data_IF_590754431912
#
_entry.id   IF_590754431912
#
_cell.length_a   1.000
_cell.length_b   1.000
_cell.length_c   1.000
_cell.angle_alpha   90.00
_cell.angle_beta   90.00
_cell.angle_gamma   90.00
#
_symmetry.space_group_name_H-M   'P 1'
#
loop_
_entity.id
_entity.type
_entity.pdbx_description
1 polymer ?
#
# COMPACT_ATOMS: atom_id res chain seq x y z
N UNK A 1 -12.02 -1.36 43.68
CA UNK A 1 -12.25 -0.21 42.77
C UNK A 1 -12.46 -0.59 41.46
N UNK A 2 -14.17 -0.43 41.21
CA UNK A 2 -14.68 -1.04 40.29
C UNK A 2 -14.81 -0.28 38.26
N UNK A 3 -13.53 0.16 38.11
CA UNK A 3 -13.64 0.25 37.08
C UNK A 3 -12.59 -0.75 36.07
N UNK A 4 -12.44 -1.11 35.46
CA UNK A 4 -12.08 -2.30 34.47
C UNK A 4 -11.06 -1.43 33.30
N UNK A 5 -11.28 -0.03 33.57
CA UNK A 5 -10.19 0.51 32.44
C UNK A 5 -10.27 2.12 32.42
N UNK A 6 -9.41 2.71 31.79
CA UNK A 6 -9.78 3.98 31.77
C UNK A 6 -8.70 4.31 30.71
N UNK A 7 -9.63 5.51 29.89
CA UNK A 7 -9.28 6.24 28.46
C UNK A 7 -8.52 7.14 28.86
N UNK A 8 -6.85 7.20 28.74
CA UNK A 8 -5.97 8.34 29.12
C UNK A 8 -4.98 8.66 27.38
N UNK A 9 -4.55 9.98 27.39
CA UNK A 9 -4.20 10.18 26.41
C UNK A 9 -2.79 9.74 26.32
N UNK A 10 -2.70 8.94 25.30
CA UNK A 10 -1.34 8.13 25.56
C UNK A 10 -0.19 8.52 24.80
N UNK A 11 -0.21 9.38 23.48
CA UNK A 11 0.94 10.11 22.89
C UNK A 11 0.23 11.31 22.20
N UNK A 12 1.62 12.55 22.34
CA UNK A 12 1.21 13.58 21.56
C UNK A 12 2.06 13.71 20.03
N UNK A 13 0.89 13.87 19.44
CA UNK A 13 1.47 13.99 17.66
C UNK A 13 1.60 15.10 17.05
N UNK A 14 2.52 15.49 16.34
CA UNK A 14 2.48 16.62 15.46
C UNK A 14 2.03 16.45 14.43
N UNK A 15 1.46 16.81 13.51
CA UNK A 15 1.36 16.64 12.39
C UNK A 15 1.93 18.67 11.65
N UNK A 16 2.48 18.45 10.64
CA UNK A 16 2.66 19.60 9.78
C UNK A 16 2.75 19.29 8.41
N UNK A 17 2.38 20.25 7.71
CA UNK A 17 1.89 20.21 5.96
C UNK A 17 1.88 21.21 5.03
N UNK A 18 1.71 21.36 3.76
CA UNK A 18 1.63 22.43 2.78
C UNK A 18 0.61 21.56 1.68
N UNK A 19 -0.48 22.01 1.80
CA UNK A 19 -0.94 21.93 0.40
C UNK A 19 -0.94 23.32 -0.79
N UNK A 20 -0.80 22.66 -2.19
CA UNK A 20 -0.75 23.12 -2.96
C UNK A 20 -2.12 23.17 -4.19
N UNK A 21 -2.61 23.91 -4.27
CA UNK A 21 -3.94 23.51 -5.49
C UNK A 21 -3.91 25.03 -6.77
N UNK A 22 -3.63 24.45 -8.08
CA UNK A 22 -2.73 24.90 -9.26
C UNK A 22 -4.51 24.49 -9.90
N UNK A 23 -4.57 25.91 -10.79
CA UNK A 23 -5.72 25.60 -11.59
C UNK A 23 -6.32 26.48 -12.74
N UNK A 24 -6.27 26.12 -13.98
CA UNK A 24 -6.15 27.18 -15.45
C UNK A 24 -6.44 26.63 -16.36
N UNK A 25 -6.82 27.23 -17.15
CA UNK A 25 -7.05 27.27 -18.95
C UNK A 25 -5.68 27.40 -19.41
N UNK A 26 -5.00 25.97 -19.97
CA UNK A 26 -3.79 26.04 -20.89
C UNK A 26 -3.93 26.36 -22.07
N UNK A 27 -4.77 26.28 -22.76
CA UNK A 27 -5.24 26.58 -24.39
C UNK A 27 -6.96 26.80 -24.04
N UNK A 28 -6.84 28.19 -25.23
CA UNK A 28 -8.55 28.27 -25.41
C UNK A 28 -8.56 29.17 -26.68
N UNK A 29 -9.34 28.65 -27.44
CA UNK A 29 -9.54 29.43 -28.91
C UNK A 29 -10.42 29.07 -29.58
N UNK A 30 -11.04 29.25 -30.70
CA UNK A 30 -12.30 28.54 -31.20
C UNK A 30 -12.76 27.32 -31.67
N UNK A 31 -12.13 26.61 -31.45
CA UNK A 31 -12.39 24.97 -31.52
C UNK A 31 -11.76 24.35 -30.20
N UNK A 32 -10.48 24.76 -29.85
CA UNK A 32 -10.04 23.73 -28.64
C UNK A 32 -10.24 24.89 -27.31
N UNK A 33 -10.38 23.67 -26.27
CA UNK A 33 -10.11 24.17 -24.95
C UNK A 33 -9.50 23.17 -24.24
N UNK A 34 -8.43 23.54 -23.21
CA UNK A 34 -7.81 22.59 -22.23
C UNK A 34 -7.67 23.59 -21.14
N UNK A 35 -8.08 22.73 -19.99
CA UNK A 35 -8.35 23.16 -18.55
C UNK A 35 -7.64 21.70 -17.88
N UNK A 36 -6.74 22.20 -16.75
CA UNK A 36 -5.81 21.55 -16.08
C UNK A 36 -5.88 21.72 -14.49
N UNK A 37 -6.15 20.98 -13.89
CA UNK A 37 -6.33 21.65 -12.18
C UNK A 37 -5.23 20.41 -11.21
N UNK A 38 -4.14 21.08 -11.21
CA UNK A 38 -3.45 20.10 -10.20
C UNK A 38 -3.46 20.24 -8.63
N UNK A 39 -3.64 19.61 -7.73
CA UNK A 39 -3.48 19.47 -6.29
C UNK A 39 -2.26 18.39 -5.52
N UNK A 40 -1.49 18.72 -4.49
CA UNK A 40 -0.65 18.00 -3.91
C UNK A 40 -0.83 18.32 -2.46
N UNK A 41 -0.99 17.95 -1.17
CA UNK A 41 -0.43 18.00 -0.19
C UNK A 41 0.69 17.17 0.34
N UNK A 42 1.62 17.89 1.21
CA UNK A 42 2.49 17.29 1.74
C UNK A 42 2.37 17.29 2.99
N UNK A 43 2.41 15.91 3.81
CA UNK A 43 2.07 16.08 5.25
C UNK A 43 3.31 15.12 5.95
N UNK A 44 4.03 15.65 7.32
CA UNK A 44 4.68 15.19 7.79
C UNK A 44 3.92 15.04 9.42
N UNK A 45 4.27 13.79 9.83
CA UNK A 45 3.40 13.45 10.94
C UNK A 45 4.70 12.83 12.27
N UNK A 46 4.83 13.38 13.38
CA UNK A 46 5.65 12.95 14.26
C UNK A 46 5.21 12.71 15.61
N UNK A 47 5.52 11.42 16.21
CA UNK A 47 4.85 11.11 17.64
C UNK A 47 6.13 12.04 18.66
N UNK A 48 5.55 12.92 19.20
CA UNK A 48 6.51 14.04 20.26
C UNK A 48 6.54 13.37 21.42
N UNK A 49 5.48 12.80 22.24
CA UNK A 49 6.05 12.18 23.69
C UNK A 49 4.88 10.74 23.27
N UNK A 50 5.55 9.96 23.85
CA UNK A 50 4.80 8.42 24.18
C UNK A 50 4.80 8.02 25.46
N UNK A 51 3.63 7.33 26.10
CA UNK A 51 3.86 7.28 27.25
C UNK A 51 3.79 5.59 26.91
N UNK A 52 4.08 5.17 25.97
CA UNK A 52 4.04 3.54 25.61
C UNK A 52 5.52 2.90 26.25
N UNK A 53 5.86 1.99 26.67
CA UNK A 53 6.89 1.28 27.03
C UNK A 53 7.11 0.21 26.08
N UNK A 54 6.49 0.59 24.92
CA UNK A 54 6.50 -0.62 23.82
C UNK A 54 7.62 -1.78 23.47
N UNK A 55 7.31 -2.69 23.52
CA UNK A 55 7.90 -3.49 23.35
C UNK A 55 8.09 -4.06 22.03
N UNK A 56 9.23 -4.42 21.30
CA UNK A 56 10.07 -4.15 19.93
C UNK A 56 9.05 -4.83 19.14
N UNK A 57 8.48 -6.06 19.69
CA UNK A 57 7.74 -6.97 19.08
C UNK A 57 6.30 -6.46 18.43
N UNK A 58 5.81 -5.41 19.49
CA UNK A 58 4.73 -4.65 18.88
C UNK A 58 5.09 -3.70 17.81
N UNK A 59 6.16 -3.44 18.23
CA UNK A 59 6.35 -2.36 16.67
C UNK A 59 6.41 -2.43 15.76
N UNK A 60 7.00 -4.03 15.55
CA UNK A 60 7.10 -4.65 13.89
C UNK A 60 5.70 -5.01 13.92
N UNK A 61 4.79 -5.88 15.11
CA UNK A 61 3.62 -6.07 14.51
C UNK A 61 2.31 -5.34 14.79
N UNK A 62 2.88 -3.61 14.83
CA UNK A 62 2.02 -2.75 15.05
C UNK A 62 1.07 -2.45 13.83
N UNK A 63 0.83 -3.89 12.78
CA UNK A 63 0.17 -3.54 11.69
C UNK A 63 -1.67 -4.45 12.70
N UNK A 64 -1.16 -4.93 13.39
CA UNK A 64 -2.05 -5.67 14.09
C UNK A 64 -2.31 -4.98 15.58
N UNK A 65 -1.82 -4.42 16.47
CA UNK A 65 -2.03 -3.71 17.46
C UNK A 65 -1.88 -2.37 17.30
N UNK A 66 -3.23 -1.29 16.77
CA UNK A 66 -3.20 -0.36 16.84
C UNK A 66 -2.87 0.45 18.34
N UNK A 67 -1.72 1.51 18.12
CA UNK A 67 -1.56 2.39 19.43
C UNK A 67 -0.48 2.07 20.01
N UNK A 68 0.49 0.99 19.43
CA UNK A 68 1.77 1.25 19.88
C UNK A 68 2.64 2.28 18.34
N UNK A 69 3.00 2.81 19.51
CA UNK A 69 4.20 4.13 18.90
C UNK A 69 5.41 4.60 19.16
N UNK A 70 6.07 5.35 18.78
CA UNK A 70 7.49 5.64 18.74
C UNK A 70 7.83 6.91 18.91
N UNK A 71 8.28 7.37 19.63
CA UNK A 71 8.86 8.61 19.72
C UNK A 71 9.50 9.39 19.04
N UNK A 72 9.49 10.30 18.02
CA UNK A 72 10.47 11.03 17.27
C UNK A 72 10.03 10.17 15.30
N UNK A 73 9.57 9.52 15.52
CA UNK A 73 8.63 8.10 14.46
C UNK A 73 7.17 8.92 13.93
N UNK A 74 6.77 8.58 12.99
CA UNK A 74 5.55 8.61 12.35
C UNK A 74 4.33 7.58 13.31
N UNK A 75 3.32 7.93 13.79
CA UNK A 75 2.43 7.49 14.38
C UNK A 75 2.13 6.07 13.48
N UNK A 76 2.32 5.90 11.64
CA UNK A 76 2.24 4.70 11.36
C UNK A 76 3.69 4.73 10.57
N UNK A 77 4.55 4.39 11.77
CA UNK A 77 5.99 4.19 11.15
C UNK A 77 6.47 2.86 10.66
N UNK A 78 6.35 2.21 9.97
CA UNK A 78 6.79 1.09 9.57
C UNK A 78 8.81 0.16 10.20
N UNK A 79 8.40 -0.59 11.42
CA UNK A 79 9.76 -1.09 11.58
C UNK A 79 10.09 -2.62 11.18
N UNK A 80 11.42 -3.42 10.55
CA UNK A 80 11.01 -4.45 10.19
C UNK A 80 12.52 -5.07 11.45
N UNK A 81 12.86 -6.68 10.95
CA UNK A 81 13.97 -7.23 11.54
C UNK A 81 14.61 -7.13 10.63
N UNK A 82 16.02 -7.21 10.39
CA UNK A 82 17.24 -6.90 9.52
C UNK A 82 17.43 -8.09 9.11
N UNK A 83 16.64 -8.84 8.14
CA UNK A 83 17.24 -9.74 7.40
C UNK A 83 18.53 -10.16 6.98
N UNK A 84 19.25 -11.09 7.64
CA UNK A 84 20.96 -11.58 7.30
C UNK A 84 20.95 -12.52 5.78
N UNK A 85 20.81 -13.55 6.26
CA UNK A 85 20.89 -15.24 5.34
C UNK A 85 20.18 -16.29 5.92
N UNK A 86 20.07 -16.76 4.62
CA UNK A 86 19.24 -18.20 5.40
C UNK A 86 20.62 -19.05 5.77
N UNK A 87 20.21 -19.65 6.64
CA UNK A 87 21.01 -21.08 7.25
C UNK A 87 21.10 -22.24 6.51
N UNK A 88 21.67 -23.33 6.73
CA UNK A 88 21.84 -24.51 5.92
C UNK A 88 20.70 -25.36 5.62
N UNK A 89 20.17 -25.08 6.69
CA UNK A 89 18.52 -26.08 6.83
C UNK A 89 17.37 -24.62 5.55
N UNK A 90 17.43 -23.93 5.43
CA UNK A 90 16.62 -22.76 4.69
C UNK A 90 15.63 -21.84 5.77
N UNK A 91 16.46 -21.93 7.14
CA UNK A 91 15.98 -20.98 8.47
C UNK A 91 16.33 -19.34 7.92
N UNK A 92 15.73 -18.66 8.51
CA UNK A 92 16.13 -17.14 8.00
C UNK A 92 16.98 -17.23 9.51
N UNK A 93 17.94 -16.15 9.19
CA UNK A 93 18.73 -15.41 10.59
C UNK A 93 18.58 -14.10 10.04
N UNK A 94 18.95 -13.45 11.21
CA UNK A 94 18.64 -11.89 11.64
C UNK A 94 19.67 -11.07 12.21
N UNK A 95 20.18 -9.61 11.29
CA UNK A 95 21.17 -9.20 11.92
C UNK A 95 20.88 -8.65 13.56
N UNK A 96 21.48 -8.38 14.91
CA UNK A 96 21.43 -8.07 15.68
C UNK A 96 21.88 -6.33 15.68
N UNK A 97 21.39 -5.96 16.36
CA UNK A 97 22.24 -3.84 16.47
C UNK A 97 23.64 -3.98 16.08
N UNK A 98 24.58 -5.17 16.60
CA UNK A 98 25.61 -5.19 16.73
C UNK A 98 26.28 -5.70 15.17
N UNK A 99 25.32 -6.42 14.86
CA UNK A 99 25.84 -6.70 13.28
C UNK A 99 26.02 -8.09 12.96
N UNK A 100 25.81 -8.52 14.71
CA UNK A 100 26.32 -10.40 14.46
C UNK A 100 25.38 -11.06 13.83
N UNK A 101 25.02 -12.05 13.68
CA UNK A 101 23.75 -13.01 12.99
C UNK A 101 23.53 -14.01 13.25
N UNK A 102 21.89 -13.74 14.06
CA UNK A 102 21.43 -14.47 14.75
C UNK A 102 20.77 -15.81 14.03
N UNK A 103 20.37 -17.26 14.60
CA UNK A 103 19.46 -17.72 13.86
C UNK A 103 18.58 -18.54 15.49
N UNK A 104 17.70 -19.52 14.90
CA UNK A 104 16.76 -20.32 15.47
C UNK A 104 17.60 -20.29 16.96
N UNK A 105 18.59 -20.80 16.73
CA UNK A 105 19.20 -21.74 18.02
C UNK A 105 20.27 -20.77 18.73
N UNK A 106 20.20 -19.47 18.21
CA UNK A 106 21.37 -18.60 18.83
C UNK A 106 20.35 -18.77 20.56
N UNK A 107 21.58 -18.68 21.62
CA UNK A 107 21.09 -18.11 22.89
C UNK A 107 20.20 -16.52 22.65
N UNK A 108 20.97 -15.43 22.44
CA UNK A 108 20.54 -14.34 22.13
C UNK A 108 19.29 -14.02 21.56
N UNK A 109 18.94 -14.71 20.95
CA UNK A 109 17.29 -14.73 19.88
C UNK A 109 16.28 -14.17 20.54
N UNK A 110 16.75 -15.11 22.41
CA UNK A 110 15.20 -14.90 23.32
C UNK A 110 15.18 -13.50 23.61
N UNK A 111 15.93 -12.78 23.29
CA UNK A 111 15.93 -11.23 24.15
C UNK A 111 15.78 -10.21 23.06
N UNK A 112 15.59 -10.90 21.50
CA UNK A 112 16.13 -9.93 20.29
C UNK A 112 14.91 -9.09 20.13
N UNK A 113 13.37 -9.71 20.33
CA UNK A 113 12.27 -8.81 19.86
C UNK A 113 12.50 -7.72 21.09
N UNK A 114 13.41 -8.00 22.36
CA UNK A 114 12.84 -6.56 23.14
C UNK A 114 13.88 -5.57 23.24
N UNK A 115 14.71 -5.25 22.21
CA UNK A 115 15.72 -4.73 22.08
C UNK A 115 15.49 -3.60 20.24
N UNK A 116 14.93 -2.46 20.74
CA UNK A 116 14.41 -1.52 19.28
C UNK A 116 15.83 -1.23 18.50
N UNK A 117 17.18 -1.52 18.61
CA UNK A 117 17.50 -1.40 18.00
C UNK A 117 18.46 -2.19 17.55
N UNK A 118 17.45 -3.33 17.34
CA UNK A 118 17.53 -4.43 16.55
C UNK A 118 16.53 -4.51 15.11
N UNK A 119 16.04 -3.39 15.45
CA UNK A 119 15.11 -2.94 14.25
C UNK A 119 15.67 -2.18 13.51
N UNK A 120 15.23 -2.29 12.23
CA UNK A 120 15.36 -1.35 11.14
C UNK A 120 13.78 -0.11 10.58
N UNK A 121 14.04 1.20 10.91
CA UNK A 121 12.92 1.79 10.49
C UNK A 121 13.12 2.01 8.88
N UNK A 122 11.73 1.11 8.67
CA UNK A 122 11.86 1.40 6.89
C UNK A 122 11.23 2.89 6.35
N UNK A 123 10.45 3.35 7.20
CA UNK A 123 9.17 4.62 6.40
C UNK A 123 8.32 4.69 7.30
N UNK A 124 7.47 5.29 6.85
CA UNK A 124 5.99 5.71 6.95
C UNK A 124 5.02 4.72 6.20
N UNK A 125 3.97 3.99 6.22
CA UNK A 125 2.65 3.83 5.81
C UNK A 125 1.90 4.77 4.78
N UNK A 126 1.72 6.03 5.36
CA UNK A 126 1.22 7.15 5.14
C UNK A 126 1.64 7.90 3.76
N UNK A 127 1.25 7.97 2.54
CA UNK A 127 1.97 8.84 1.77
C UNK A 127 2.62 10.42 2.22
N UNK A 128 3.97 10.59 2.33
CA UNK A 128 3.64 11.72 2.45
C UNK A 128 3.44 12.54 1.71
N UNK A 129 3.36 12.73 0.45
CA UNK A 129 2.86 13.70 -0.66
C UNK A 129 1.61 12.77 -1.39
N UNK A 130 0.67 13.23 -1.54
CA UNK A 130 -0.26 12.74 -2.09
C UNK A 130 -1.03 13.89 -3.13
N UNK A 131 -2.01 13.23 -4.14
CA UNK A 131 -2.81 14.68 -4.59
C UNK A 131 -3.34 14.26 -6.21
N UNK A 132 -3.34 15.09 -6.86
CA UNK A 132 -3.95 14.88 -8.33
C UNK A 132 -4.19 15.84 -9.31
N UNK A 133 -3.83 14.98 -10.85
CA UNK A 133 -4.36 15.80 -11.59
C UNK A 133 -5.24 15.49 -12.44
N UNK A 134 -6.36 16.41 -12.76
CA UNK A 134 -7.34 16.73 -13.97
C UNK A 134 -6.98 16.99 -14.89
N UNK A 135 -7.40 16.87 -16.01
CA UNK A 135 -6.82 17.33 -17.11
C UNK A 135 -8.39 17.03 -18.18
N UNK A 136 -9.02 17.82 -18.83
CA UNK A 136 -9.56 18.38 -19.56
C UNK A 136 -9.82 18.97 -20.74
N UNK A 137 -9.89 18.53 -22.18
CA UNK A 137 -9.53 18.83 -23.46
C UNK A 137 -10.30 18.47 -24.09
N UNK A 138 -11.24 19.81 -24.90
CA UNK A 138 -12.59 19.94 -25.59
C UNK A 138 -11.50 20.23 -26.80
N UNK A 139 -12.30 19.42 -28.13
CA UNK A 139 -12.12 19.81 -29.48
C UNK A 139 -13.73 19.97 -30.44
N UNK A 140 -14.00 21.31 -30.42
CA UNK A 140 -15.73 21.13 -31.08
C UNK A 140 -16.85 20.17 -29.91
N UNK A 141 -17.45 19.29 -30.77
CA UNK A 141 -18.19 18.77 -29.28
C UNK A 141 -17.81 17.37 -28.85
N UNK A 142 -15.99 17.20 -28.95
CA UNK A 142 -15.66 16.70 -28.40
C UNK A 142 -14.70 16.32 -26.66
N UNK A 143 -15.15 16.13 -26.23
CA UNK A 143 -14.62 15.91 -24.73
C UNK A 143 -13.73 15.04 -23.88
N UNK A 144 -12.54 15.12 -23.72
CA UNK A 144 -11.61 13.82 -23.09
C UNK A 144 -11.16 14.73 -21.40
N UNK A 145 -11.60 14.03 -20.31
CA UNK A 145 -11.11 14.57 -19.05
C UNK A 145 -10.32 13.47 -18.33
N UNK A 146 -9.73 13.53 -17.94
CA UNK A 146 -8.30 12.89 -17.35
C UNK A 146 -8.57 12.58 -15.81
N UNK A 147 -8.34 12.12 -15.10
CA UNK A 147 -8.09 11.85 -13.34
C UNK A 147 -6.78 11.26 -13.33
N UNK A 148 -5.69 11.58 -12.75
CA UNK A 148 -4.88 10.53 -12.05
C UNK A 148 -4.41 10.97 -10.90
N UNK A 149 -4.30 10.45 -9.72
CA UNK A 149 -3.74 10.59 -8.38
C UNK A 149 -2.29 9.53 -8.48
N UNK A 150 -1.81 10.43 -7.36
CA UNK A 150 -0.17 9.51 -6.48
C UNK A 150 -0.61 9.41 -4.94
N UNK A 151 0.24 8.69 -4.97
CA UNK A 151 0.76 8.87 -3.66
C UNK A 151 2.55 8.30 -3.82
N UNK A 152 3.38 9.12 -3.11
CA UNK A 152 4.92 9.28 -2.89
C UNK A 152 5.36 9.39 -1.42
N UNK A 153 6.57 8.77 -1.18
CA UNK A 153 7.34 8.60 -0.18
C UNK A 153 6.37 7.49 1.35
N UNK A 154 5.93 6.80 1.09
CA UNK A 154 5.47 5.46 2.02
C UNK A 154 5.99 4.42 1.30
N UNK A 155 6.03 3.41 2.35
CA UNK A 155 6.25 2.21 1.88
C UNK A 155 5.17 1.32 3.00
N UNK A 156 5.24 -0.05 2.32
CA UNK A 156 3.92 -1.44 1.82
C UNK A 156 4.61 -2.54 2.88
N UNK A 157 4.37 -3.24 3.13
CA UNK A 157 4.36 -4.79 3.41
C UNK A 157 3.95 -5.56 2.77
N UNK A 158 4.83 -6.63 1.80
CA UNK A 158 4.17 -7.37 1.06
C UNK A 158 3.14 -8.62 1.71
N UNK A 159 2.05 -9.09 1.23
CA UNK A 159 1.71 -10.41 1.93
C UNK A 159 2.66 -11.43 2.29
N UNK A 160 2.01 -12.59 3.40
CA UNK A 160 3.12 -13.53 3.62
C UNK A 160 4.03 -14.26 2.28
N UNK A 161 5.02 -14.46 2.11
CA UNK A 161 5.84 -15.06 1.32
C UNK A 161 6.66 -16.47 1.93
N UNK A 162 6.99 -16.17 3.09
CA UNK A 162 6.87 -17.65 4.00
C UNK A 162 6.11 -18.14 4.60
N UNK A 163 6.02 -19.59 4.30
CA UNK A 163 5.27 -20.48 5.20
C UNK A 163 5.87 -21.40 6.09
N UNK A 164 5.19 -22.25 7.24
CA UNK A 164 5.61 -22.55 8.20
C UNK A 164 5.00 -23.93 8.00
N UNK A 165 4.29 -24.99 6.52
CA UNK A 165 3.93 -25.78 6.47
C UNK A 165 3.67 -25.23 4.67
N UNK A 166 3.55 -26.75 3.97
CA UNK A 166 3.01 -26.83 2.52
C UNK A 166 1.46 -26.04 2.71
N UNK A 167 1.00 -26.07 1.75
CA UNK A 167 -0.40 -25.11 1.63
C UNK A 167 -1.32 -26.37 1.46
N UNK A 168 -2.24 -26.38 1.80
CA UNK A 168 -3.69 -27.46 1.59
C UNK A 168 -3.79 -26.60 -0.38
N UNK A 169 -4.69 -27.87 -0.73
CA UNK A 169 -5.06 -28.19 -2.16
C UNK A 169 -5.82 -26.71 -2.54
N UNK A 170 -6.56 -26.48 -1.30
CA UNK A 170 -7.46 -25.26 -1.33
C UNK A 170 -6.98 -24.45 -0.86
N UNK A 171 -5.75 -23.99 -0.21
CA UNK A 171 -5.59 -22.70 -0.14
C UNK A 171 -5.10 -21.59 -1.12
N UNK A 172 -5.08 -20.51 -1.02
CA UNK A 172 -4.16 -19.96 -2.30
C UNK A 172 -3.04 -19.02 -1.67
N UNK A 173 -1.76 -19.25 -2.15
CA UNK A 173 -0.59 -18.93 -1.28
C UNK A 173 0.13 -17.84 -2.71
N UNK A 174 0.98 -17.02 -2.07
CA UNK A 174 1.72 -16.08 -2.92
C UNK A 174 2.59 -17.54 -3.70
N UNK A 175 2.58 -16.38 -5.35
CA UNK A 175 3.97 -17.44 -5.77
C UNK A 175 4.80 -17.23 -5.36
N UNK A 176 5.17 -16.79 -4.92
CA UNK A 176 6.64 -17.09 -4.49
C UNK A 176 7.19 -18.15 -3.14
N UNK A 177 6.23 -18.61 -3.26
CA UNK A 177 6.98 -20.24 -2.61
C UNK A 177 7.38 -20.58 -3.44
N UNK A 178 7.43 -20.77 -4.88
CA UNK A 178 8.27 -21.55 -5.54
C UNK A 178 9.44 -21.22 -5.58
N UNK A 179 9.87 -19.85 -5.22
CA UNK A 179 11.55 -19.69 -5.15
C UNK A 179 12.06 -19.79 -3.80
N UNK A 180 11.37 -20.59 -3.04
CA UNK A 180 11.43 -21.06 -1.70
C UNK A 180 13.09 -22.17 -1.70
N UNK A 181 13.75 -21.30 -0.66
CA UNK A 181 14.79 -22.77 -0.52
C UNK A 181 14.07 -23.89 -0.04
N UNK A 182 15.24 -25.27 -0.97
CA UNK A 182 14.21 -26.49 -0.96
C UNK A 182 16.19 -27.43 -0.65
N UNK A 183 15.46 -28.31 0.31
CA UNK A 183 16.27 -29.65 0.55
C UNK A 183 17.07 -30.29 -0.91
N UNK A 184 18.67 -30.46 -0.88
CA UNK A 184 19.30 -31.28 -2.00
C UNK A 184 19.05 -30.07 -3.44
N UNK A 185 18.51 -28.91 -3.53
CA UNK A 185 18.83 -28.39 -5.10
C UNK A 185 19.84 -27.08 -4.74
N UNK A 186 19.81 -26.38 -5.86
CA UNK A 186 20.70 -25.04 -5.64
C UNK A 186 19.93 -24.17 -5.11
N UNK A 187 20.49 -23.83 -3.71
CA UNK A 187 19.75 -22.88 -3.35
C UNK A 187 20.67 -21.44 -3.28
N UNK A 188 21.42 -20.90 -4.16
CA UNK A 188 22.23 -19.79 -4.46
C UNK A 188 21.32 -18.88 -4.80
N UNK A 189 21.27 -17.79 -4.23
CA UNK A 189 21.04 -16.52 -3.82
C UNK A 189 19.17 -16.90 -3.76
N UNK A 190 19.16 -17.63 -3.03
CA UNK A 190 16.99 -17.64 -2.67
C UNK A 190 17.42 -17.08 -1.29
N UNK A 191 15.99 -16.06 -0.75
CA UNK A 191 16.34 -15.44 0.14
C UNK A 191 14.90 -16.08 0.89
N UNK A 192 14.13 -16.53 0.50
CA UNK A 192 12.55 -17.12 1.05
C UNK A 192 12.80 -18.20 1.48
N UNK A 193 12.64 -18.62 3.18
CA UNK A 193 12.53 -19.43 3.87
C UNK A 193 12.19 -20.93 3.50
N UNK A 194 12.73 -22.36 3.74
CA UNK A 194 12.31 -23.23 3.33
C UNK A 194 10.94 -23.00 4.21
N UNK A 195 10.27 -24.08 4.24
CA UNK A 195 8.76 -24.35 4.81
C UNK A 195 9.52 -25.24 6.54
N UNK A 196 9.15 -24.37 7.68
CA UNK A 196 9.85 -24.47 8.82
C UNK A 196 9.48 -25.84 9.22
N UNK A 197 8.23 -26.57 8.93
CA UNK A 197 8.06 -28.11 9.67
C UNK A 197 8.75 -28.45 10.73
N UNK A 198 8.08 -27.98 11.75
CA UNK A 198 8.52 -27.96 13.12
C UNK A 198 9.82 -27.39 13.21
N UNK A 199 10.89 -27.30 12.88
CA UNK A 199 12.20 -26.96 13.18
C UNK A 199 12.77 -25.84 13.52
N UNK A 200 11.71 -24.56 13.02
CA UNK A 200 11.84 -23.77 13.03
C UNK A 200 11.24 -22.30 13.94
N UNK A 201 11.17 -23.06 15.17
CA UNK A 201 10.90 -22.18 16.25
C UNK A 201 11.58 -21.29 16.69
N UNK A 202 11.49 -19.89 17.09
CA UNK A 202 12.21 -19.31 18.35
C UNK A 202 11.38 -19.02 19.00
N UNK A 203 12.27 -19.92 20.69
CA UNK A 203 11.77 -19.26 21.85
C UNK A 203 12.01 -17.82 22.40
N UNK A 204 11.12 -17.21 22.86
CA UNK A 204 11.34 -16.00 23.22
C UNK A 204 10.44 -16.02 25.04
N UNK A 205 10.60 -14.96 25.53
CA UNK A 205 9.92 -14.93 27.01
C UNK A 205 8.32 -15.00 26.87
N UNK A 206 8.01 -14.21 25.62
CA UNK A 206 6.25 -13.95 25.73
C UNK A 206 5.82 -15.43 24.63
N UNK A 207 6.95 -16.72 24.30
CA UNK A 207 5.92 -17.66 23.84
C UNK A 207 6.81 -18.00 22.86
N UNK A 208 6.99 -19.21 21.54
CA UNK A 208 7.03 -19.72 20.84
C UNK A 208 6.45 -18.62 19.50
N UNK A 209 7.46 -18.68 18.48
CA UNK A 209 7.10 -18.05 17.13
C UNK A 209 7.93 -18.82 16.39
N UNK A 210 7.39 -18.40 14.80
CA UNK A 210 7.69 -19.24 13.79
C UNK A 210 9.04 -18.24 13.52
N UNK A 211 10.05 -18.78 12.97
CA UNK A 211 11.14 -17.99 12.03
C UNK A 211 10.74 -17.58 10.97
N UNK A 212 9.84 -18.01 10.16
CA UNK A 212 9.31 -17.41 9.07
C UNK A 212 8.09 -16.28 8.60
N UNK A 213 7.69 -16.30 10.49
CA UNK A 213 6.55 -14.88 10.92
C UNK A 213 7.70 -14.24 10.95
N UNK A 214 9.10 -14.15 11.59
CA UNK A 214 9.62 -12.99 11.61
C UNK A 214 10.18 -12.78 10.25
N UNK A 215 10.98 -13.47 9.44
CA UNK A 215 11.08 -12.88 8.25
C UNK A 215 9.73 -13.13 7.18
N UNK A 216 8.61 -12.50 7.82
CA UNK A 216 7.62 -12.11 7.03
C UNK A 216 7.44 -10.44 7.28
N UNK A 217 7.98 -10.37 8.75
CA UNK A 217 8.02 -9.21 9.28
C UNK A 217 9.79 -8.65 9.18
N UNK A 218 10.61 -9.34 8.03
CA UNK A 218 12.00 -8.71 7.65
C UNK A 218 11.39 -7.14 6.96
N UNK A 219 12.48 -6.68 6.95
CA UNK A 219 13.31 -5.87 5.69
C UNK A 219 12.72 -6.39 3.90
N UNK A 220 12.77 -7.92 4.46
CA UNK A 220 12.90 -8.51 2.74
C UNK A 220 11.17 -8.67 2.28
N UNK A 221 10.24 -7.90 3.30
CA UNK A 221 8.62 -7.66 2.59
C UNK A 221 8.35 -7.15 2.52
N UNK A 222 9.52 -5.24 2.42
CA UNK A 222 9.10 -4.22 2.74
C UNK A 222 9.33 -3.35 1.25
N UNK A 223 8.41 -3.01 1.04
CA UNK A 223 8.85 -2.25 -0.79
C UNK A 223 8.23 -0.49 -0.78
N UNK A 224 8.89 0.06 -1.82
CA UNK A 224 8.07 1.46 -1.89
C UNK A 224 6.31 1.32 -1.93
N UNK A 225 5.67 1.97 -1.55
CA UNK A 225 4.48 2.38 -1.91
C UNK A 225 4.08 3.23 -2.89
N UNK A 226 5.07 4.01 -3.34
CA UNK A 226 5.15 4.90 -4.29
C UNK A 226 3.97 4.44 -5.06
N UNK A 227 2.86 5.55 -5.87
CA UNK A 227 1.99 5.22 -7.12
C UNK A 227 1.88 6.22 -7.72
N UNK A 228 1.88 5.82 -8.97
CA UNK A 228 0.90 6.97 -9.46
C UNK A 228 -0.46 5.72 -10.71
N UNK A 229 -2.12 6.84 -10.31
CA UNK A 229 -3.23 5.83 -11.13
C UNK A 229 -3.88 6.58 -11.71
N UNK A 230 -3.73 6.32 -13.18
CA UNK A 230 -5.33 6.73 -14.03
C UNK A 230 -6.55 6.33 -13.29
N UNK A 231 -7.29 7.33 -12.57
CA UNK A 231 -8.74 6.89 -11.85
C UNK A 231 -9.60 7.14 -12.54
N UNK A 232 -9.82 7.77 -14.14
CA UNK A 232 -11.23 8.25 -14.66
C UNK A 232 -10.57 8.68 -15.95
N UNK A 233 -11.15 8.29 -16.91
CA UNK A 233 -11.17 8.52 -18.50
C UNK A 233 -12.39 8.76 -19.03
N UNK A 234 -12.85 9.82 -19.12
CA UNK A 234 -14.07 10.20 -20.03
C UNK A 234 -14.16 10.50 -21.16
N UNK A 235 -14.71 10.36 -22.04
CA UNK A 235 -15.22 11.21 -23.42
C UNK A 235 -16.23 11.05 -23.43
N UNK A 236 -16.67 12.50 -24.47
CA UNK A 236 -17.81 12.94 -23.89
C UNK A 236 -17.95 13.49 -25.75
N UNK A 237 -18.98 12.99 -26.18
CA UNK A 237 -19.71 13.63 -27.84
C UNK A 237 -20.85 14.08 -27.59
N UNK A 238 -20.97 15.66 -27.70
CA UNK A 238 -21.81 16.09 -28.20
C UNK A 238 -22.77 16.12 -29.07
N UNK A 239 -23.57 15.45 -29.82
CA UNK A 239 -24.35 15.51 -30.96
C UNK A 239 -24.36 16.70 -31.44
N UNK A 240 -24.08 16.91 -33.01
CA UNK A 240 -24.51 18.58 -33.56
C UNK A 240 -26.02 18.92 -33.37
N UNK A 241 -26.32 20.18 -33.07
CA UNK A 241 -27.67 20.81 -33.09
C UNK A 241 -28.27 20.02 -34.21
N UNK A 242 -28.11 20.26 -35.60
CA UNK A 242 -28.67 20.56 -36.45
C UNK A 242 -29.36 19.32 -36.62
N UNK A 243 -28.41 17.75 -35.85
CA UNK A 243 -28.97 16.54 -35.84
C UNK A 243 -30.04 16.20 -34.80
N UNK A 244 -30.44 16.71 -33.54
CA UNK A 244 -30.88 16.90 -32.70
C UNK A 244 -32.49 17.74 -32.80
N UNK A 245 -32.41 18.60 -33.70
CA UNK A 245 -33.57 19.45 -33.73
C UNK A 245 -34.53 18.80 -34.62
N UNK A 246 -33.73 17.69 -35.24
CA UNK A 246 -35.04 16.72 -35.85
C UNK A 246 -35.33 15.67 -35.22
N UNK A 247 -35.24 15.50 -34.00
CA UNK A 247 -36.00 14.31 -33.75
C UNK A 247 -36.32 15.44 -32.29
N UNK A 248 -37.99 14.94 -32.46
CA UNK A 248 -38.85 15.31 -31.44
C UNK A 248 -39.50 14.07 -30.33
N UNK A 249 -39.66 13.89 -29.12
CA UNK A 249 -40.48 12.87 -28.06
C UNK A 249 -41.72 13.47 -28.41
N UNK A 250 -42.42 12.96 -28.81
CA UNK A 250 -43.73 13.75 -28.70
C UNK A 250 -44.02 15.22 -29.34
N UNK A 251 -44.49 16.35 -28.20
CA UNK A 251 -44.26 17.44 -28.26
C UNK A 251 -43.17 18.10 -28.14
N UNK A 252 -42.24 17.60 -27.83
CA UNK A 252 -41.14 18.10 -26.98
C UNK A 252 -39.71 18.22 -27.87
N UNK A 253 -39.34 18.91 -28.31
CA UNK A 253 -38.01 19.12 -29.25
C UNK A 253 -36.65 19.10 -28.19
N UNK A 254 -35.55 17.80 -28.90
CA UNK A 254 -34.93 17.44 -27.96
C UNK A 254 -33.79 18.69 -27.78
N UNK A 255 -33.41 19.49 -26.95
CA UNK A 255 -32.73 20.48 -26.42
C UNK A 255 -30.62 20.01 -26.71
N UNK A 256 -30.14 18.86 -26.60
CA UNK A 256 -28.92 18.16 -26.90
C UNK A 256 -28.97 16.91 -26.11
N UNK A 257 -28.07 16.17 -27.05
CA UNK A 257 -27.59 14.93 -26.83
C UNK A 257 -26.41 14.95 -26.77
N UNK A 258 -25.92 14.36 -25.50
CA UNK A 258 -24.36 13.90 -25.15
C UNK A 258 -24.16 12.54 -24.99
N UNK A 259 -23.62 11.44 -25.89
CA UNK A 259 -22.95 10.24 -26.12
C UNK A 259 -21.70 10.51 -24.72
N UNK A 260 -21.71 9.43 -23.76
CA UNK A 260 -20.71 9.17 -22.34
C UNK A 260 -19.58 8.24 -22.71
N UNK A 261 -18.67 7.58 -22.81
CA UNK A 261 -17.89 6.48 -22.15
C UNK A 261 -16.69 6.99 -21.49
N UNK A 262 -17.09 6.41 -20.13
CA UNK A 262 -16.31 6.29 -18.66
C UNK A 262 -15.33 5.38 -18.45
N UNK A 263 -14.10 5.18 -18.29
CA UNK A 263 -13.66 4.32 -18.05
C UNK A 263 -12.50 4.33 -16.46
N UNK A 264 -13.09 3.91 -15.28
CA UNK A 264 -12.18 3.81 -14.18
C UNK A 264 -10.83 2.65 -14.08
N UNK A 265 -10.00 3.10 -12.60
CA UNK A 265 -9.14 2.52 -12.45
C UNK A 265 -8.74 1.21 -13.54
N UNK A 266 -8.00 2.14 -14.60
CA UNK A 266 -7.34 1.93 -16.14
C UNK A 266 -5.93 0.90 -15.27
N UNK A 267 -5.20 1.47 -15.02
CA UNK A 267 -4.15 1.18 -14.59
C UNK A 267 -3.74 1.71 -13.29
N UNK A 268 -2.31 1.38 -13.06
CA UNK A 268 -1.42 1.91 -11.41
C UNK A 268 0.30 0.97 -11.91
N UNK A 269 0.95 2.88 -11.63
CA UNK A 269 2.43 2.32 -11.73
C UNK A 269 2.47 2.66 -10.00
N UNK A 270 3.56 1.52 -10.38
CA UNK A 270 3.80 1.47 -8.85
C UNK A 270 5.30 -0.13 -8.96
N UNK A 271 5.91 -0.13 -7.41
CA UNK A 271 6.71 -0.64 -7.93
C UNK A 271 6.65 -2.45 -8.04
N UNK A 272 7.47 -3.18 -9.05
CA UNK A 272 7.54 -3.82 -9.50
C UNK A 272 7.13 -5.08 -8.62
N UNK A 273 7.83 -5.13 -7.44
CA UNK A 273 7.95 -6.18 -6.46
C UNK A 273 6.56 -6.56 -5.97
N UNK A 274 5.76 -5.37 -6.31
CA UNK A 274 4.59 -5.61 -5.75
C UNK A 274 3.20 -6.54 -6.33
N UNK A 275 4.09 -6.97 -7.56
CA UNK A 275 3.83 -8.20 -8.75
C UNK A 275 2.03 -8.48 -8.78
N UNK A 276 1.16 -7.43 -8.74
CA UNK A 276 -0.28 -6.93 -9.07
C UNK A 276 -0.79 -6.62 -7.79
N UNK A 277 -0.29 -6.90 -6.37
CA UNK A 277 -0.92 -6.03 -5.28
C UNK A 277 -1.01 -4.49 -5.96
N UNK A 278 -1.89 -4.00 -4.88
CA UNK A 278 -2.80 -2.31 -5.53
C UNK A 278 -1.75 -1.76 -4.03
N UNK A 279 -0.87 -0.76 -4.06
CA UNK A 279 -0.59 -0.31 -2.67
C UNK A 279 -1.85 0.21 -2.46
N UNK A 280 -2.65 1.06 -2.90
CA UNK A 280 -4.16 1.53 -2.02
C UNK A 280 -4.49 0.47 -0.80
N UNK A 281 -4.45 -0.48 -1.74
CA UNK A 281 -5.80 -1.68 -0.88
C UNK A 281 -4.75 -2.47 -0.21
N UNK A 282 -3.46 -2.77 -0.49
CA UNK A 282 -2.84 -3.75 0.84
C UNK A 282 -3.66 -3.24 2.26
N UNK A 283 -3.82 -4.27 2.55
CA UNK A 283 -4.39 -4.25 3.79
C UNK A 283 -3.26 -4.50 5.22
N UNK A 284 -3.16 -3.21 5.79
CA UNK A 284 -2.51 -3.30 7.28
C UNK A 284 -2.83 -3.91 8.34
N UNK A 285 -3.59 -4.79 8.28
CA UNK A 285 -4.09 -5.27 9.46
C UNK A 285 -4.20 -6.77 9.65
N UNK A 286 -4.04 -7.22 8.37
CA UNK A 286 -3.49 -8.47 8.31
C UNK A 286 -2.20 -8.94 7.27
N UNK A 287 -1.03 -9.94 7.29
CA UNK A 287 0.00 -10.21 7.03
C UNK A 287 -0.06 -11.28 5.93
N UNK A 288 -1.60 -11.82 5.92
CA UNK A 288 -1.85 -12.79 5.16
C UNK A 288 -2.50 -12.99 3.98
N UNK A 289 -3.00 -11.79 4.01
CA UNK A 289 -4.16 -11.38 2.70
C UNK A 289 -4.12 -10.21 2.39
N UNK A 290 -3.56 -9.86 1.05
CA UNK A 290 -3.64 -8.71 0.18
C UNK A 290 -4.86 -8.60 -0.23
N UNK A 291 -5.70 -7.70 -0.14
CA UNK A 291 -6.82 -7.12 -0.96
C UNK A 291 -6.67 -7.00 -2.23
N UNK A 292 -7.97 -7.42 -3.01
CA UNK A 292 -7.83 -7.46 -4.63
C UNK A 292 -7.77 -6.04 -5.18
N UNK A 293 -6.82 -5.50 -6.17
CA UNK A 293 -6.84 -4.55 -6.89
C UNK A 293 -8.20 -3.71 -7.06
N UNK A 294 -8.71 -2.71 -6.95
CA UNK A 294 -9.58 -2.00 -7.47
C UNK A 294 -9.80 -1.91 -8.92
N UNK A 295 -11.45 -2.62 -8.89
CA UNK A 295 -11.86 -3.24 -10.21
C UNK A 295 -11.94 -2.31 -11.47
N UNK A 296 -11.68 -2.36 -12.53
CA UNK A 296 -12.06 -1.52 -14.12
C UNK A 296 -13.47 -1.76 -14.26
N UNK A 297 -13.55 -0.32 -14.44
CA UNK A 297 -15.17 -0.09 -15.08
C UNK A 297 -15.59 0.56 -15.89
N UNK A 298 -15.88 -0.07 -16.84
CA UNK A 298 -16.23 1.00 -18.09
C UNK A 298 -17.88 1.24 -18.27
N UNK A 299 -18.43 2.06 -18.57
CA UNK A 299 -19.82 2.58 -18.36
C UNK A 299 -19.85 3.52 -19.89
N UNK A 300 -20.95 3.28 -20.47
CA UNK A 300 -21.92 4.11 -21.70
C UNK A 300 -22.88 4.30 -21.02
N UNK A 301 -22.71 6.18 -21.16
CA UNK A 301 -24.14 7.18 -20.67
C UNK A 301 -24.91 7.63 -22.10
N UNK A 302 -25.78 7.87 -22.04
CA UNK A 302 -26.95 9.01 -22.99
C UNK A 302 -27.30 10.00 -21.88
N UNK A 303 -27.19 11.01 -22.11
CA UNK A 303 -27.69 12.26 -21.56
C UNK A 303 -28.55 12.86 -22.53
N UNK A 304 -29.73 12.96 -22.34
CA UNK A 304 -30.88 13.92 -23.11
C UNK A 304 -31.40 14.81 -22.55
N UNK A 305 -31.38 16.37 -23.08
CA UNK A 305 -31.88 17.62 -22.45
C UNK A 305 -33.68 17.74 -23.55
N UNK A 306 -34.34 18.27 -22.58
CA UNK A 306 -35.89 18.45 -23.25
C UNK A 306 -35.52 20.06 -23.45
#
# INVERSE_FOLDING_TARGET
SGFTGKYVNYADVRNQGIDVSLSGTLLKNKDWRWTAAFNMGYVKNKVTKSKSTAQTKYLVQSVYTPGEVYEGKPVNGMFSYRFAKLDEKGMPMFYDKDGKVLGVDSEEIVNFPYDLANLKYEGTRDPMFSGGLNSRVSYKNVSLSMLFAFGLKNVVRLPSRAYVSAPSADENVNSSIKDRWRPGQDNTGKTIPALSLGDGYIMTADGNFFATDWYNLSDQTVVPGDYLRFRNLMIEYQLPVHWVNKVAIGDRKLGSVTLKFQAQNLFVIADKRLKGYDPETINYTTTSYGSLPLARTFTLGLNVNF
#
